data_IF_110974912238
#
_entry.id   IF_110974912238
#
_cell.length_a   1.000
_cell.length_b   1.000
_cell.length_c   1.000
_cell.angle_alpha   90.00
_cell.angle_beta   90.00
_cell.angle_gamma   90.00
#
_symmetry.space_group_name_H-M   'P 1'
#
loop_
_entity.id
_entity.type
_entity.pdbx_description
1 polymer ?
#
# COMPACT_ATOMS: atom_id res chain seq x y z
N UNK A 1 -9.74 -7.96 4.08
CA UNK A 1 -9.03 -8.40 2.96
C UNK A 1 -9.92 -8.74 1.59
N UNK A 2 -11.13 -9.24 1.64
CA UNK A 2 -11.48 -9.78 0.85
C UNK A 2 -11.65 -8.92 -0.38
N UNK A 3 -12.45 -7.53 -0.27
CA UNK A 3 -13.28 -6.37 -0.81
C UNK A 3 -12.11 -6.31 -2.10
N UNK A 4 -10.72 -5.93 -1.71
CA UNK A 4 -9.47 -5.54 -2.59
C UNK A 4 -9.79 -6.45 -3.66
N UNK A 5 -9.92 -7.99 -3.58
CA UNK A 5 -9.85 -8.80 -4.87
C UNK A 5 -11.00 -8.83 -5.68
N UNK A 6 -12.11 -8.26 -5.02
CA UNK A 6 -13.16 -8.46 -5.73
C UNK A 6 -13.33 -7.12 -6.57
N UNK A 7 -12.47 -5.72 -5.85
CA UNK A 7 -12.68 -4.09 -6.42
C UNK A 7 -11.53 -4.60 -7.48
N UNK A 8 -10.64 -5.35 -7.64
CA UNK A 8 -8.96 -5.11 -8.67
C UNK A 8 -9.00 -5.23 -9.59
N UNK A 9 -10.41 -5.86 -10.57
CA UNK A 9 -11.02 -5.97 -12.28
C UNK A 9 -11.23 -4.77 -12.50
N UNK A 10 -12.34 -3.90 -11.38
CA UNK A 10 -12.42 -2.57 -11.58
C UNK A 10 -11.77 -1.55 -11.95
N UNK A 11 -10.96 -1.75 -10.67
CA UNK A 11 -9.79 -0.88 -10.42
C UNK A 11 -9.21 -0.44 -11.63
N UNK A 12 -8.52 -2.21 -12.17
CA UNK A 12 -7.93 -2.08 -13.53
C UNK A 12 -8.27 -1.69 -14.52
N UNK A 13 -9.86 -1.44 -14.40
CA UNK A 13 -10.52 -0.53 -15.75
C UNK A 13 -10.96 -1.41 -16.68
N UNK A 14 -10.70 -3.67 -15.95
CA UNK A 14 -11.55 -4.37 -17.09
C UNK A 14 -12.62 -4.23 -17.39
N UNK A 15 -13.54 -4.00 -15.83
CA UNK A 15 -14.83 -4.08 -16.15
C UNK A 15 -15.08 -3.42 -15.36
N UNK A 16 -16.82 -2.23 -15.77
CA UNK A 16 -17.33 -1.59 -14.94
C UNK A 16 -17.94 -1.80 -13.24
N UNK A 17 -18.45 -3.09 -13.24
CA UNK A 17 -18.96 -3.25 -11.94
C UNK A 17 -17.98 -4.49 -11.38
N UNK A 18 -18.23 -4.90 -10.24
CA UNK A 18 -17.21 -6.27 -9.74
C UNK A 18 -18.23 -7.40 -10.08
N UNK A 19 -19.43 -7.33 -10.16
CA UNK A 19 -20.62 -8.53 -10.84
C UNK A 19 -20.26 -9.40 -12.21
N UNK A 20 -19.56 -7.95 -12.99
CA UNK A 20 -19.14 -8.41 -14.59
C UNK A 20 -18.14 -8.93 -14.55
N UNK A 21 -17.39 -9.17 -13.42
CA UNK A 21 -16.01 -9.95 -13.71
C UNK A 21 -15.67 -11.73 -13.60
N UNK A 22 -16.30 -12.59 -14.39
CA UNK A 22 -16.79 -13.63 -14.36
C UNK A 22 -15.61 -14.63 -13.27
N UNK A 23 -14.44 -14.16 -13.72
CA UNK A 23 -13.57 -15.34 -12.44
C UNK A 23 -13.50 -15.01 -11.30
N UNK A 24 -14.53 -14.21 -10.49
CA UNK A 24 -14.44 -14.16 -9.46
C UNK A 24 -15.90 -15.07 -8.82
N UNK A 25 -15.34 -15.91 -7.54
CA UNK A 25 -16.36 -16.17 -6.61
C UNK A 25 -17.49 -15.13 -6.14
N UNK A 26 -17.64 -13.60 -6.87
CA UNK A 26 -18.10 -12.71 -6.15
C UNK A 26 -19.54 -13.07 -6.87
N UNK A 27 -20.07 -13.54 -7.71
CA UNK A 27 -21.19 -13.22 -8.16
C UNK A 27 -21.93 -13.99 -7.64
N UNK A 28 -21.65 -15.94 -7.08
CA UNK A 28 -22.42 -16.21 -6.63
C UNK A 28 -22.60 -15.81 -4.45
N UNK A 29 -21.27 -15.41 -4.09
CA UNK A 29 -21.14 -14.79 -2.92
C UNK A 29 -21.91 -13.88 -2.64
N UNK A 30 -22.41 -12.94 -3.80
CA UNK A 30 -23.46 -11.72 -3.47
C UNK A 30 -24.35 -12.14 -3.73
N UNK A 31 -24.89 -13.41 -4.00
CA UNK A 31 -26.34 -14.09 -4.80
C UNK A 31 -26.90 -13.55 -6.01
N UNK A 32 -25.89 -13.41 -6.99
CA UNK A 32 -26.39 -12.97 -8.23
C UNK A 32 -26.36 -14.04 -9.33
N UNK A 33 -25.33 -15.41 -8.54
CA UNK A 33 -25.69 -16.83 -9.40
C UNK A 33 -25.87 -17.82 -8.52
N UNK A 34 -26.20 -18.85 -8.81
CA UNK A 34 -26.04 -20.30 -7.83
C UNK A 34 -24.92 -20.26 -7.33
N UNK A 35 -24.88 -20.61 -6.44
CA UNK A 35 -23.11 -21.07 -5.31
C UNK A 35 -22.95 -22.67 -5.56
N UNK A 36 -22.00 -22.63 -6.41
CA UNK A 36 -21.28 -24.50 -6.93
C UNK A 36 -21.29 -25.09 -5.36
N UNK A 37 -21.11 -26.45 -6.07
CA UNK A 37 -21.03 -27.08 -4.75
C UNK A 37 -19.60 -27.55 -4.36
N UNK A 38 -19.00 -26.88 -4.86
CA UNK A 38 -17.23 -27.22 -4.49
C UNK A 38 -17.05 -25.72 -3.80
N UNK A 39 -17.89 -24.47 -4.13
CA UNK A 39 -17.73 -23.22 -3.20
C UNK A 39 -18.48 -22.53 -1.64
N UNK A 40 -17.91 -23.04 -0.91
CA UNK A 40 -17.75 -22.33 0.05
C UNK A 40 -17.88 -20.67 0.39
N UNK A 41 -19.32 -20.16 0.38
CA UNK A 41 -19.64 -18.81 1.06
C UNK A 41 -19.92 -18.45 1.95
N UNK A 42 -20.58 -19.73 2.95
CA UNK A 42 -21.22 -19.20 4.26
C UNK A 42 -20.63 -18.63 4.91
N UNK A 43 -19.03 -18.95 5.27
CA UNK A 43 -18.25 -18.71 6.19
C UNK A 43 -17.98 -16.75 5.85
N UNK A 44 -17.87 -16.67 4.66
CA UNK A 44 -17.68 -15.00 4.41
C UNK A 44 -19.01 -14.17 4.53
N UNK A 45 -20.13 -15.19 4.69
CA UNK A 45 -21.49 -14.27 4.76
C UNK A 45 -21.99 -14.24 6.20
N UNK A 46 -21.59 -15.37 7.08
CA UNK A 46 -21.85 -15.22 8.53
C UNK A 46 -21.12 -13.96 8.90
N UNK A 47 -19.93 -13.59 8.22
CA UNK A 47 -19.06 -12.40 9.59
C UNK A 47 -20.04 -10.92 9.31
N UNK A 48 -20.93 -11.21 8.19
CA UNK A 48 -22.19 -10.00 8.04
C UNK A 48 -23.70 -10.17 8.84
N UNK A 49 -23.72 -11.44 8.76
CA UNK A 49 -24.95 -11.36 9.63
C UNK A 49 -25.39 -13.45 9.34
N UNK A 50 -26.07 -13.26 10.54
CA UNK A 50 -26.55 -15.03 10.60
C UNK A 50 -27.94 -15.53 9.92
N UNK A 51 -28.40 -14.01 8.70
CA UNK A 51 -29.46 -14.25 7.89
C UNK A 51 -28.81 -14.16 6.51
N UNK A 52 -29.06 -15.58 5.88
CA UNK A 52 -28.60 -15.24 4.73
C UNK A 52 -28.55 -14.27 3.58
N UNK A 53 -29.99 -13.79 3.21
CA UNK A 53 -30.54 -12.44 3.11
C UNK A 53 -29.87 -11.43 3.38
N UNK A 54 -29.93 -11.46 4.58
CA UNK A 54 -28.99 -10.04 5.06
C UNK A 54 -27.97 -10.19 5.31
N UNK A 55 -27.03 -11.23 5.22
CA UNK A 55 -25.52 -11.13 5.02
C UNK A 55 -25.33 -10.76 3.45
N UNK A 56 -25.80 -11.23 2.89
CA UNK A 56 -25.65 -10.53 1.17
C UNK A 56 -25.56 -9.55 0.76
N UNK A 57 -26.69 -8.68 1.29
CA UNK A 57 -27.32 -7.03 1.39
C UNK A 57 -25.84 -6.64 2.20
N UNK A 58 -25.77 -7.22 3.35
CA UNK A 58 -24.89 -6.15 3.87
C UNK A 58 -23.51 -6.50 3.40
N UNK A 59 -22.74 -7.98 2.72
CA UNK A 59 -21.31 -8.22 1.91
C UNK A 59 -21.57 -7.46 0.47
N UNK A 60 -22.77 -6.78 -0.36
CA UNK A 60 -23.15 -6.12 -1.37
C UNK A 60 -22.24 -4.60 -1.38
N UNK A 61 -23.00 -4.33 0.35
CA UNK A 61 -22.78 -3.16 0.52
C UNK A 61 -21.20 -2.58 0.54
N UNK A 62 -20.65 -3.49 1.75
CA UNK A 62 -18.99 -3.52 1.80
C UNK A 62 -18.26 -3.63 0.60
N UNK A 63 -18.82 -4.27 -0.27
CA UNK A 63 -17.84 -4.32 -1.41
C UNK A 63 -18.20 -2.94 -2.27
N UNK A 64 -19.14 -2.63 -2.79
CA UNK A 64 -19.39 -0.96 -2.55
C UNK A 64 -18.66 -0.03 -2.38
N UNK A 65 -18.62 0.18 -1.34
CA UNK A 65 -18.46 1.35 -0.24
C UNK A 65 -16.50 1.22 -0.25
N UNK A 66 -16.27 0.27 -0.57
CA UNK A 66 -14.57 0.28 -1.34
C UNK A 66 -14.09 0.43 -2.72
N UNK A 67 -15.37 0.89 -3.38
CA UNK A 67 -15.01 1.18 -5.18
C UNK A 67 -14.10 2.85 -4.89
N UNK A 68 -14.66 3.60 -3.73
CA UNK A 68 -14.15 4.96 -3.50
C UNK A 68 -12.96 5.11 -2.65
N UNK A 69 -12.84 4.11 -2.11
CA UNK A 69 -11.21 3.83 -0.99
C UNK A 69 -10.03 3.95 -1.31
N UNK A 70 -9.31 4.45 -1.59
CA UNK A 70 -7.67 4.51 -2.05
C UNK A 70 -7.51 2.88 -1.66
N UNK A 71 -6.62 2.20 -2.77
CA UNK A 71 -5.83 0.88 -2.49
C UNK A 71 -5.07 0.34 -1.61
N UNK A 72 -5.46 -0.40 -1.07
CA UNK A 72 -4.19 -0.70 -0.12
C UNK A 72 -2.63 -0.24 -0.52
N UNK A 73 -2.25 -0.39 -1.93
CA UNK A 73 -1.21 -0.05 -2.32
C UNK A 73 -1.13 1.83 -2.39
N UNK A 74 -2.33 2.34 -2.35
CA UNK A 74 -1.75 3.94 -2.34
C UNK A 74 -1.39 4.61 -1.31
N UNK A 75 -1.10 3.67 -0.55
CA UNK A 75 -0.33 3.62 1.25
C UNK A 75 0.83 2.95 1.33
N UNK A 76 1.13 2.65 0.16
CA UNK A 76 2.28 2.03 0.11
C UNK A 76 3.07 2.96 -0.10
N UNK A 77 4.38 3.38 1.02
CA UNK A 77 5.62 3.49 0.90
C UNK A 77 6.70 2.73 0.47
N UNK A 78 7.76 3.31 -0.22
CA UNK A 78 8.90 2.43 -0.56
C UNK A 78 8.90 0.93 -0.75
N UNK A 79 7.73 0.80 -1.27
CA UNK A 79 7.95 -0.45 -2.04
C UNK A 79 8.55 -2.05 -1.54
N UNK A 80 9.04 -2.38 -0.11
CA UNK A 80 9.37 -3.34 0.45
C UNK A 80 8.00 -3.95 1.26
N UNK A 81 7.97 -3.66 2.10
CA UNK A 81 7.56 -3.91 3.44
C UNK A 81 6.15 -3.14 3.83
N UNK A 82 4.83 -3.97 3.89
CA UNK A 82 4.06 -3.83 4.60
C UNK A 82 3.10 -4.06 5.86
N UNK A 83 3.65 -3.14 6.76
CA UNK A 83 3.58 -3.30 8.38
C UNK A 83 3.42 -1.95 8.98
N UNK A 84 3.76 -1.49 10.57
CA UNK A 84 4.11 -0.68 11.43
C UNK A 84 6.16 -0.87 11.11
N UNK A 85 6.08 0.00 12.03
CA UNK A 85 7.97 0.81 11.89
C UNK A 85 8.67 -0.78 12.80
N UNK A 86 8.05 -1.47 13.39
CA UNK A 86 8.43 -2.60 14.40
C UNK A 86 8.87 -3.65 13.88
N UNK A 87 7.42 -4.05 12.73
CA UNK A 87 7.50 -5.12 11.66
C UNK A 87 8.37 -5.19 10.62
N UNK A 88 8.69 -3.65 10.17
CA UNK A 88 9.62 -3.08 9.04
C UNK A 88 11.46 -3.73 9.71
N UNK A 89 11.27 -3.26 11.00
CA UNK A 89 12.71 -3.86 11.72
C UNK A 89 12.97 -5.34 12.11
N UNK A 90 11.95 -5.46 12.62
CA UNK A 90 12.14 -7.22 12.83
C UNK A 90 12.68 -7.95 11.13
N UNK A 91 11.94 -8.09 10.31
CA UNK A 91 11.79 -8.10 9.07
C UNK A 91 13.59 -8.01 8.49
N UNK A 92 13.72 -6.88 8.50
CA UNK A 92 15.25 -6.16 7.99
C UNK A 92 16.21 -6.94 8.77
N UNK A 93 15.73 -6.84 9.94
CA UNK A 93 16.71 -7.89 11.13
C UNK A 93 17.33 -9.45 10.58
N UNK A 94 16.29 -9.82 10.49
CA UNK A 94 15.78 -11.81 9.78
C UNK A 94 16.65 -11.28 8.06
N UNK A 95 16.79 -10.12 7.46
CA UNK A 95 17.50 -10.64 6.02
C UNK A 95 19.11 -10.42 6.27
N UNK A 96 19.70 -11.47 6.25
CA UNK A 96 21.32 -11.42 6.08
C UNK A 96 21.57 -10.80 5.73
N UNK A 97 23.25 -9.76 5.89
CA UNK A 97 23.46 -8.60 4.53
C UNK A 97 24.70 -9.47 3.41
N UNK A 98 24.00 -11.15 3.54
CA UNK A 98 25.09 -11.55 2.31
C UNK A 98 23.70 -11.96 1.44
N UNK A 99 22.47 -11.68 1.68
CA UNK A 99 21.11 -12.13 0.70
C UNK A 99 21.30 -11.18 -0.18
N UNK A 100 21.74 -11.55 -1.81
CA UNK A 100 21.17 -10.37 -2.26
C UNK A 100 19.90 -9.97 -2.88
N UNK A 101 19.12 -9.07 -3.35
CA UNK A 101 17.81 -8.96 -3.15
C UNK A 101 17.61 -8.91 -4.44
N UNK A 102 18.64 -8.87 -5.48
CA UNK A 102 18.78 -8.62 -7.21
C UNK A 102 17.46 -9.46 -7.20
N UNK A 103 16.65 -10.74 -7.25
CA UNK A 103 15.63 -11.45 -7.56
C UNK A 103 13.85 -10.61 -6.97
N UNK A 104 14.27 -9.55 -6.03
CA UNK A 104 12.78 -8.86 -6.36
C UNK A 104 12.84 -7.92 -7.78
N UNK A 105 11.91 -7.87 -8.52
CA UNK A 105 11.25 -7.29 -9.42
C UNK A 105 10.73 -5.91 -9.28
N UNK A 106 11.85 -5.11 -9.36
CA UNK A 106 11.29 -4.02 -9.49
C UNK A 106 10.28 -3.03 -10.56
N UNK A 107 9.68 -3.21 -10.31
CA UNK A 107 8.05 -3.01 -11.16
C UNK A 107 6.90 -2.32 -10.17
N UNK A 108 7.19 -1.30 -10.13
CA UNK A 108 6.30 0.21 -11.02
C UNK A 108 6.97 1.53 -10.38
N UNK A 109 6.84 2.03 -11.48
CA UNK A 109 6.87 3.68 -11.66
C UNK A 109 8.44 4.33 -11.34
N UNK A 110 9.34 3.44 -12.93
CA UNK A 110 10.65 4.45 -13.41
C UNK A 110 10.38 5.88 -14.12
N UNK A 111 9.61 6.91 -13.71
CA UNK A 111 10.40 7.95 -13.87
C UNK A 111 11.63 7.98 -13.79
N UNK A 112 12.25 8.79 -14.82
CA UNK A 112 13.91 8.48 -14.29
C UNK A 112 14.00 9.33 -13.15
N UNK A 113 14.76 8.48 -12.33
CA UNK A 113 14.89 8.78 -10.87
C UNK A 113 16.11 9.77 -10.80
N UNK A 114 15.91 10.72 -10.36
CA UNK A 114 17.32 11.53 -9.85
C UNK A 114 18.40 11.25 -9.14
N UNK A 115 19.37 10.90 -9.49
CA UNK A 115 20.57 10.45 -8.45
C UNK A 115 20.18 10.65 -6.72
N UNK A 116 21.30 9.55 -6.54
CA UNK A 116 21.25 10.38 -5.08
C UNK A 116 22.21 11.67 -4.89
N UNK A 117 23.30 11.41 -5.91
CA UNK A 117 23.91 12.87 -5.31
C UNK A 117 23.32 14.05 -6.05
N UNK A 118 22.19 14.10 -6.96
CA UNK A 118 21.05 15.28 -7.48
C UNK A 118 20.73 16.01 -6.23
N UNK A 119 19.78 14.57 -5.07
CA UNK A 119 19.58 14.88 -3.19
C UNK A 119 20.60 15.55 -2.47
N UNK A 120 22.07 15.30 -2.16
CA UNK A 120 23.12 15.69 -1.57
C UNK A 120 23.02 17.24 -2.29
N UNK A 121 23.43 17.46 -3.79
CA UNK A 121 24.19 18.82 -4.02
C UNK A 121 22.77 19.67 -3.91
N UNK A 122 21.72 19.18 -4.12
CA UNK A 122 20.10 20.08 -3.86
C UNK A 122 20.30 20.86 -2.59
N UNK A 123 20.08 20.06 -1.73
CA UNK A 123 19.63 20.05 -0.52
C UNK A 123 20.85 20.05 0.04
N UNK A 124 21.10 21.54 0.99
CA UNK A 124 22.31 21.64 1.83
C UNK A 124 22.20 21.31 3.57
N UNK A 125 21.25 20.67 3.30
CA UNK A 125 21.13 19.75 4.46
C UNK A 125 20.69 18.48 4.50
N UNK A 126 21.80 17.82 5.14
CA UNK A 126 22.13 15.84 4.79
C UNK A 126 20.22 15.43 5.17
N UNK A 127 19.87 16.00 6.15
CA UNK A 127 18.57 15.35 6.57
C UNK A 127 17.52 15.62 5.96
N UNK A 128 17.48 16.76 4.74
CA UNK A 128 16.19 17.18 4.15
C UNK A 128 16.48 16.50 2.65
N UNK A 129 18.05 16.13 2.11
CA UNK A 129 18.44 15.75 0.97
C UNK A 129 18.08 14.02 1.13
N UNK A 130 17.81 13.41 2.70
CA UNK A 130 17.69 12.28 2.76
C UNK A 130 15.95 12.27 2.47
N UNK A 131 15.33 13.10 3.36
CA UNK A 131 13.68 12.53 2.74
C UNK A 131 13.24 13.38 1.65
N UNK A 132 13.55 14.24 0.55
CA UNK A 132 13.72 14.28 -0.35
C UNK A 132 13.71 12.69 -0.98
N UNK A 133 14.61 12.22 -0.49
CA UNK A 133 15.19 11.15 -1.70
C UNK A 133 14.59 10.12 -1.33
N UNK A 134 13.61 10.04 -0.04
CA UNK A 134 12.92 9.06 0.19
C UNK A 134 11.30 9.50 -0.09
N UNK A 135 11.02 10.77 -0.22
CA UNK A 135 9.83 11.19 -0.93
C UNK A 135 9.63 10.99 -2.34
N UNK A 136 11.18 10.73 -3.14
CA UNK A 136 10.83 10.42 -4.74
C UNK A 136 10.52 8.95 -4.57
N UNK A 137 10.54 8.56 -4.13
CA UNK A 137 9.97 6.84 -4.35
C UNK A 137 10.87 6.10 -4.71
N UNK A 138 11.77 6.36 -5.03
CA UNK A 138 12.90 5.69 -5.83
C UNK A 138 13.87 5.07 -5.37
N UNK A 139 13.91 5.37 -4.03
CA UNK A 139 15.11 4.50 -3.40
C UNK A 139 14.70 4.05 -2.08
N UNK A 140 15.23 2.76 -1.57
CA UNK A 140 14.81 2.53 -0.17
C UNK A 140 15.99 3.25 0.52
N UNK A 141 14.96 3.29 1.85
CA UNK A 141 16.27 3.91 3.30
C UNK A 141 17.33 3.08 3.23
N UNK A 142 17.81 1.72 2.41
CA UNK A 142 18.91 1.15 2.65
C UNK A 142 20.08 1.87 1.44
N UNK A 143 19.47 1.86 0.37
CA UNK A 143 20.58 2.91 -0.32
C UNK A 143 20.39 3.70 -0.16
N UNK A 144 19.46 4.71 0.30
CA UNK A 144 19.93 5.82 1.05
C UNK A 144 20.59 6.09 2.26
N UNK A 145 20.80 5.13 2.87
CA UNK A 145 21.62 5.07 3.92
C UNK A 145 23.43 4.79 3.82
N UNK A 146 23.46 3.51 2.55
CA UNK A 146 24.66 3.44 1.91
C UNK A 146 25.19 4.75 1.34
N UNK A 147 24.81 5.32 0.56
CA UNK A 147 24.79 6.70 -0.06
C UNK A 147 25.88 7.66 0.58
N UNK A 148 24.86 8.20 2.04
CA UNK A 148 25.03 9.04 3.15
C UNK A 148 25.84 8.15 4.33
N UNK A 149 26.47 7.32 4.07
CA UNK A 149 27.53 6.28 5.31
C UNK A 149 26.09 6.24 6.64
N UNK A 150 25.11 6.04 6.23
CA UNK A 150 24.39 6.03 7.48
C UNK A 150 23.69 4.34 7.79
N UNK A 151 23.51 4.29 8.75
CA UNK A 151 22.47 3.27 9.22
C UNK A 151 21.20 3.13 8.86
N UNK A 152 20.35 1.91 8.65
CA UNK A 152 19.31 2.08 7.82
C UNK A 152 18.40 3.21 8.98
N UNK A 153 18.35 2.73 10.34
CA UNK A 153 17.64 2.77 11.61
C UNK A 153 18.07 4.86 11.44
N UNK A 154 19.16 5.10 11.34
CA UNK A 154 19.11 6.41 11.49
C UNK A 154 18.36 7.22 10.27
N UNK A 155 18.15 6.49 9.16
CA UNK A 155 18.11 7.56 8.08
C UNK A 155 15.82 7.22 8.10
N UNK A 156 15.93 6.17 8.66
CA UNK A 156 14.24 6.13 9.35
C UNK A 156 14.01 7.01 10.26
N UNK A 157 14.95 7.25 11.29
CA UNK A 157 14.46 8.69 12.25
C UNK A 157 14.53 10.07 11.98
N UNK A 158 15.61 10.10 10.57
CA UNK A 158 15.25 11.34 10.28
C UNK A 158 14.25 11.58 9.24
N UNK A 159 13.81 10.36 8.48
CA UNK A 159 12.41 11.01 7.89
C UNK A 159 11.48 10.99 8.09
N UNK A 160 11.23 10.13 9.61
CA UNK A 160 10.45 10.25 10.73
C UNK A 160 10.07 11.59 11.37
N UNK A 161 10.94 12.57 11.47
CA UNK A 161 11.55 13.70 11.90
C UNK A 161 11.36 14.47 11.29
N UNK A 162 11.24 14.33 10.08
CA UNK A 162 10.99 15.89 8.78
C UNK A 162 9.41 15.45 8.71
N UNK A 163 8.81 14.11 8.68
CA UNK A 163 7.77 14.20 8.03
C UNK A 163 6.85 14.74 9.18
N UNK A 164 7.08 15.05 10.62
CA UNK A 164 6.21 15.19 11.88
C UNK A 164 7.01 16.81 12.23
N UNK A 165 7.90 17.52 11.31
CA UNK A 165 7.82 19.04 11.15
C UNK A 165 6.98 19.51 9.88
N UNK A 166 7.07 18.30 8.94
CA UNK A 166 5.96 18.92 7.89
C UNK A 166 4.48 19.06 7.73
N UNK A 167 4.28 18.09 8.88
CA UNK A 167 2.79 18.19 9.34
C UNK A 167 2.89 19.24 10.47
N UNK A 168 3.87 19.32 10.98
CA UNK A 168 3.32 20.72 12.26
C UNK A 168 3.57 22.00 11.06
N UNK A 169 4.18 22.47 10.03
CA UNK A 169 4.43 23.59 9.41
C UNK A 169 3.64 23.88 8.45
N UNK A 170 2.90 23.32 7.89
CA UNK A 170 1.23 23.06 6.90
C UNK A 170 0.85 23.38 7.61
N UNK A 171 0.25 24.89 8.23
CA UNK A 171 -0.70 25.67 8.62
C UNK A 171 -2.38 24.91 8.20
N UNK A 172 -3.26 24.38 9.17
CA UNK A 172 -5.09 24.13 8.28
C UNK A 172 -5.14 25.95 8.32
N UNK A 173 -4.98 26.12 7.23
CA UNK A 173 -5.60 27.29 6.00
C UNK A 173 -6.81 26.51 5.52
N UNK A 174 -7.96 26.85 5.92
CA UNK A 174 -8.66 26.43 4.93
C UNK A 174 -9.57 26.67 4.46
N UNK A 175 -10.64 26.40 3.68
CA UNK A 175 -12.01 27.39 3.45
C UNK A 175 -13.18 25.84 3.59
N UNK A 176 -14.16 26.11 4.18
CA UNK A 176 -15.03 27.27 4.52
C UNK A 176 -15.89 27.42 3.48
N UNK A 177 -16.99 27.15 3.32
CA UNK A 177 -18.38 27.35 2.68
C UNK A 177 -19.32 25.83 2.83
#
# INVERSE_FOLDING_TARGET
MSRYIVLNPVRARMVRAAKDWPWSSYRATAGFTKVDEWLTVDWVLRLFSRKKAEAIKQYRLFVSEGRNQPGPWDKIQNQIYLGNDAFVDEMQYKISPTQSLDDIPSSQSRQVAKSLTYYEEKYGDRDEAIFNCYKSGAYSMKEIGVHFGLHYSRVSRVIKAKSKTLILVVPLNGSGL
#
